data_IF_795459677743
#
_entry.id   IF_795459677743
#
_cell.length_a   1.000
_cell.length_b   1.000
_cell.length_c   1.000
_cell.angle_alpha   90.00
_cell.angle_beta   90.00
_cell.angle_gamma   90.00
#
_symmetry.space_group_name_H-M   'P 1'
#
loop_
_entity.id
_entity.type
_entity.pdbx_description
1 polymer ?
#
# COMPACT_ATOMS: atom_id res chain seq x y z
N UNK A 1 6.56 8.38 15.81
CA UNK A 1 7.17 6.60 16.02
C UNK A 1 8.56 6.87 17.16
N UNK A 2 9.30 5.67 17.13
CA UNK A 2 10.43 5.37 18.03
C UNK A 2 11.73 4.81 16.94
N UNK A 3 12.78 5.36 16.47
CA UNK A 3 13.75 4.60 16.22
C UNK A 3 14.45 4.72 17.18
N UNK A 4 14.99 3.89 18.46
CA UNK A 4 15.89 3.98 19.01
C UNK A 4 17.18 3.63 18.74
N UNK A 5 17.96 5.40 18.80
CA UNK A 5 19.24 5.19 18.50
C UNK A 5 20.28 4.36 19.07
N UNK A 6 20.66 3.19 19.07
CA UNK A 6 21.74 2.13 19.76
C UNK A 6 22.47 3.39 19.96
N UNK A 7 23.41 4.24 20.76
CA UNK A 7 24.13 4.84 21.39
C UNK A 7 25.40 3.38 21.41
N UNK A 8 26.24 2.90 20.93
CA UNK A 8 27.47 1.99 21.35
C UNK A 8 28.04 2.20 22.38
N UNK A 9 27.87 2.28 23.69
CA UNK A 9 28.92 2.85 24.90
C UNK A 9 29.82 0.98 24.97
N UNK A 10 30.87 1.18 25.43
CA UNK A 10 32.12 0.09 25.45
C UNK A 10 31.07 -0.61 26.55
N UNK A 11 30.67 -1.94 26.83
CA UNK A 11 30.40 -2.96 27.88
C UNK A 11 31.48 -4.81 28.23
N UNK A 12 31.84 -4.45 28.95
CA UNK A 12 32.48 -5.42 29.38
C UNK A 12 31.87 -6.48 29.24
N UNK A 13 32.46 -7.87 29.13
CA UNK A 13 32.13 -8.98 28.99
C UNK A 13 31.06 -9.33 30.72
N UNK A 14 29.89 -9.15 30.55
CA UNK A 14 29.16 -10.26 31.75
C UNK A 14 28.04 -10.41 31.51
N UNK A 15 27.86 -12.48 31.09
CA UNK A 15 27.07 -12.99 30.72
C UNK A 15 25.75 -12.50 30.89
N UNK A 16 24.93 -12.75 30.22
CA UNK A 16 23.52 -12.42 30.53
C UNK A 16 22.92 -13.36 29.84
N UNK A 17 21.86 -13.77 30.41
CA UNK A 17 20.60 -14.57 30.09
C UNK A 17 20.16 -14.83 28.38
N UNK A 18 20.35 -15.71 28.03
CA UNK A 18 19.19 -15.97 26.71
C UNK A 18 18.11 -15.71 26.63
N UNK A 19 17.78 -14.27 25.93
CA UNK A 19 16.25 -14.45 25.42
C UNK A 19 15.89 -15.63 24.48
N UNK A 20 14.60 -16.32 24.91
CA UNK A 20 13.71 -17.33 24.64
C UNK A 20 13.65 -16.89 23.01
N UNK A 21 14.71 -17.94 21.93
CA UNK A 21 14.67 -17.51 20.83
C UNK A 21 13.26 -18.49 20.02
N UNK A 22 11.99 -17.26 19.95
CA UNK A 22 10.81 -17.64 19.65
C UNK A 22 11.24 -18.68 18.14
N UNK A 23 10.90 -19.85 18.11
CA UNK A 23 11.11 -20.42 16.82
C UNK A 23 9.89 -19.86 15.79
N UNK A 24 10.26 -19.03 14.81
CA UNK A 24 8.80 -19.08 13.91
C UNK A 24 8.96 -19.47 12.88
N UNK A 25 8.01 -21.23 12.68
CA UNK A 25 7.48 -21.81 11.93
C UNK A 25 7.13 -21.11 10.54
N UNK A 26 7.07 -21.34 9.72
CA UNK A 26 6.32 -21.23 8.35
C UNK A 26 6.00 -22.40 7.90
N UNK A 27 4.41 -22.51 8.07
CA UNK A 27 3.52 -24.06 7.59
C UNK A 27 3.55 -23.71 6.47
N UNK A 28 4.09 -24.59 5.70
CA UNK A 28 3.57 -25.02 4.40
C UNK A 28 2.55 -26.13 4.12
N UNK A 29 1.18 -25.86 3.10
CA UNK A 29 0.04 -26.41 3.30
C UNK A 29 -0.13 -27.18 1.66
N UNK A 30 -0.93 -27.85 1.83
CA UNK A 30 -1.18 -28.37 0.49
C UNK A 30 -1.42 -27.44 -0.44
N UNK A 31 -1.89 -26.56 -0.43
CA UNK A 31 -2.40 -25.21 -1.65
C UNK A 31 -1.16 -24.83 -1.69
N UNK A 32 -0.02 -24.63 -1.21
CA UNK A 32 1.16 -24.45 -1.58
C UNK A 32 2.29 -25.00 -1.90
N UNK A 33 2.09 -26.39 -2.18
CA UNK A 33 2.57 -27.51 -2.67
C UNK A 33 2.15 -27.29 -3.91
N UNK A 34 0.64 -27.43 -4.14
CA UNK A 34 -0.40 -27.44 -5.44
C UNK A 34 0.28 -26.20 -5.92
N UNK A 35 -0.07 -25.22 -5.50
CA UNK A 35 0.34 -23.61 -6.46
C UNK A 35 2.30 -24.32 -7.11
N UNK A 36 3.06 -24.60 -6.36
CA UNK A 36 4.51 -25.01 -6.26
C UNK A 36 4.55 -25.91 -7.67
N UNK A 37 3.60 -26.60 -7.66
CA UNK A 37 2.99 -28.04 -9.10
C UNK A 37 3.20 -27.46 -10.01
N UNK A 38 2.01 -26.02 -10.35
CA UNK A 38 1.63 -25.33 -11.71
C UNK A 38 2.63 -24.27 -11.96
N UNK A 39 3.44 -23.68 -11.24
CA UNK A 39 4.37 -23.42 -11.72
C UNK A 39 5.40 -23.70 -13.35
N UNK A 40 6.04 -24.45 -13.13
CA UNK A 40 6.50 -25.37 -14.61
C UNK A 40 5.44 -25.65 -15.55
N UNK A 41 3.85 -25.43 -15.74
CA UNK A 41 2.83 -26.21 -16.28
C UNK A 41 1.88 -25.27 -16.14
N UNK A 42 1.38 -24.55 -17.65
CA UNK A 42 0.21 -23.57 -17.66
C UNK A 42 -1.17 -24.00 -17.23
N UNK A 43 -1.98 -23.18 -16.14
CA UNK A 43 -3.01 -23.27 -16.11
C UNK A 43 -3.95 -24.10 -15.69
N UNK A 44 -4.45 -24.15 -14.22
CA UNK A 44 -5.84 -24.31 -13.71
C UNK A 44 -6.69 -23.96 -12.10
N UNK A 45 -7.57 -23.93 -11.87
CA UNK A 45 -8.28 -22.97 -10.75
C UNK A 45 -8.53 -23.85 -9.48
N UNK A 46 -8.39 -23.29 -8.61
CA UNK A 46 -9.31 -23.94 -7.48
C UNK A 46 -10.09 -22.83 -6.64
N UNK A 47 -11.25 -23.36 -6.77
CA UNK A 47 -13.03 -22.72 -6.03
C UNK A 47 -12.62 -22.42 -4.16
N UNK A 48 -12.23 -21.23 -3.73
CA UNK A 48 -12.07 -21.03 -2.41
C UNK A 48 -13.76 -21.06 -2.72
N UNK A 49 -14.40 -22.29 -1.33
CA UNK A 49 -15.97 -21.75 -0.74
C UNK A 49 -16.02 -20.63 0.50
N UNK A 50 -16.51 -19.14 -0.29
CA UNK A 50 -16.89 -18.31 0.63
C UNK A 50 -17.45 -18.82 2.18
N UNK A 51 -17.13 -18.97 3.12
CA UNK A 51 -17.27 -18.80 4.73
C UNK A 51 -17.98 -17.59 4.73
N UNK A 52 -19.14 -17.09 4.75
CA UNK A 52 -19.69 -16.03 4.94
C UNK A 52 -19.33 -15.36 6.72
N UNK A 53 -17.83 -14.61 6.70
CA UNK A 53 -17.32 -14.00 7.79
C UNK A 53 -19.07 -13.54 8.64
N UNK A 54 -19.32 -14.19 9.78
CA UNK A 54 -20.58 -13.51 10.77
C UNK A 54 -20.27 -11.87 11.26
N UNK A 55 -20.93 -11.00 10.73
CA UNK A 55 -20.97 -9.88 11.57
C UNK A 55 -20.75 -10.33 12.76
N UNK A 56 -19.99 -10.00 13.65
CA UNK A 56 -20.07 -9.96 15.30
C UNK A 56 -21.10 -8.48 15.92
N UNK A 57 -22.00 -8.94 16.00
CA UNK A 57 -23.08 -7.79 16.85
C UNK A 57 -22.77 -7.45 17.74
N UNK A 58 -21.67 -6.14 17.73
CA UNK A 58 -21.32 -5.27 18.30
C UNK A 58 -22.59 -4.54 19.74
N UNK A 59 -23.00 -3.86 20.46
CA UNK A 59 -24.18 -3.13 20.73
C UNK A 59 -23.96 -1.94 20.59
N UNK A 60 -25.07 -1.54 20.62
CA UNK A 60 -25.01 -0.02 19.74
C UNK A 60 -25.02 1.22 20.56
N UNK A 61 -23.68 1.45 20.44
CA UNK A 61 -23.23 2.49 21.64
C UNK A 61 -23.15 3.83 21.05
N UNK A 62 -24.19 4.33 22.01
CA UNK A 62 -24.66 5.63 21.32
C UNK A 62 -23.34 6.82 21.78
N UNK A 63 -22.97 7.33 20.68
CA UNK A 63 -20.99 7.88 19.99
C UNK A 63 -21.97 8.92 20.18
N UNK A 64 -21.24 9.86 21.05
CA UNK A 64 -21.24 11.35 20.97
C UNK A 64 -20.56 11.88 19.81
N UNK A 65 -21.19 12.32 18.34
CA UNK A 65 -20.02 12.98 17.32
C UNK A 65 -18.64 14.12 17.41
N UNK A 66 -19.20 15.03 19.27
CA UNK A 66 -18.01 15.53 19.16
C UNK A 66 -17.06 14.89 19.74
N UNK A 67 -17.38 13.90 20.58
CA UNK A 67 -16.01 12.83 21.16
C UNK A 67 -15.47 12.41 19.70
N UNK A 68 -16.40 10.99 18.82
CA UNK A 68 -15.67 11.04 17.99
C UNK A 68 -14.75 12.33 17.08
N UNK A 69 -14.88 13.74 16.97
CA UNK A 69 -14.22 14.17 16.65
C UNK A 69 -13.37 14.83 17.17
N UNK A 70 -13.09 15.05 18.44
CA UNK A 70 -11.95 15.21 19.82
C UNK A 70 -10.95 13.45 19.17
N UNK A 71 -11.40 12.56 19.27
CA UNK A 71 -10.69 11.35 19.21
C UNK A 71 -10.21 11.65 17.98
N UNK A 72 -10.29 11.71 16.58
CA UNK A 72 -10.04 12.02 15.53
C UNK A 72 -8.93 12.98 15.67
N UNK A 73 -8.92 14.36 16.62
CA UNK A 73 -8.09 15.01 16.23
C UNK A 73 -7.14 14.37 17.26
N UNK A 74 -7.13 13.86 18.04
CA UNK A 74 -5.87 13.16 19.04
C UNK A 74 -5.01 12.36 18.73
N UNK A 75 -6.22 10.97 18.38
CA UNK A 75 -5.46 9.63 17.99
C UNK A 75 -5.93 8.96 16.70
N UNK A 76 -7.41 9.07 16.16
CA UNK A 76 -7.44 7.97 14.43
C UNK A 76 -6.39 9.14 13.74
N UNK A 77 -6.25 10.35 13.67
CA UNK A 77 -5.86 10.47 12.67
C UNK A 77 -4.09 10.03 12.49
N UNK A 78 -3.38 9.23 13.92
CA UNK A 78 -1.87 8.54 13.69
C UNK A 78 -2.07 7.80 12.71
N UNK A 79 -2.90 6.99 12.23
CA UNK A 79 -3.21 5.31 11.68
C UNK A 79 -3.79 6.03 10.57
N UNK A 80 -3.59 7.42 9.71
CA UNK A 80 -3.84 7.79 8.53
C UNK A 80 -2.08 7.60 7.88
N UNK A 81 -1.72 6.84 6.87
CA UNK A 81 -0.92 6.36 6.15
C UNK A 81 -0.42 7.33 5.59
N UNK A 82 0.79 8.44 5.27
CA UNK A 82 1.10 9.69 4.59
C UNK A 82 2.60 9.30 4.26
N UNK A 83 2.88 9.74 3.20
CA UNK A 83 4.42 9.83 3.08
C UNK A 83 5.21 11.13 3.25
N UNK A 84 5.29 12.01 2.32
CA UNK A 84 6.01 13.54 2.16
C UNK A 84 4.99 13.96 3.51
N UNK A 85 3.43 14.08 3.83
CA UNK A 85 3.05 15.13 4.35
C UNK A 85 3.31 14.80 5.97
N UNK A 86 3.32 15.13 6.99
CA UNK A 86 2.96 14.66 8.63
C UNK A 86 1.51 14.21 8.38
N UNK A 87 1.18 13.57 9.43
CA UNK A 87 -0.26 12.75 10.15
C UNK A 87 -0.76 13.98 10.70
N UNK A 88 -0.14 14.95 11.61
CA UNK A 88 -0.92 16.36 12.14
C UNK A 88 -0.96 17.07 10.76
N UNK A 89 -0.47 17.62 9.67
CA UNK A 89 -0.49 18.47 8.43
C UNK A 89 -1.96 17.81 8.02
N UNK A 90 -1.93 16.37 7.69
CA UNK A 90 -3.54 15.67 7.17
C UNK A 90 -4.76 16.26 8.07
N UNK A 91 -4.34 15.78 9.07
CA UNK A 91 -5.15 16.10 10.20
C UNK A 91 -5.54 17.59 10.07
N UNK A 92 -5.29 18.53 10.33
CA UNK A 92 -5.68 19.81 10.36
C UNK A 92 -5.80 20.72 8.87
N UNK A 93 -5.55 19.99 7.35
CA UNK A 93 -6.02 19.91 6.63
C UNK A 93 -7.72 19.80 6.29
N UNK A 94 -7.42 17.82 7.39
CA UNK A 94 -8.99 17.39 6.70
C UNK A 94 -9.85 18.64 7.95
N UNK A 95 -9.81 18.86 9.10
CA UNK A 95 -10.50 19.24 10.52
C UNK A 95 -11.04 20.95 9.56
N UNK A 96 -10.21 21.51 9.03
CA UNK A 96 -10.05 22.91 8.02
C UNK A 96 -11.87 22.76 6.85
N UNK A 97 -10.90 21.67 6.45
CA UNK A 97 -12.13 21.87 5.43
C UNK A 97 -13.29 21.24 5.59
N UNK A 98 -13.57 20.33 6.55
CA UNK A 98 -14.83 19.24 7.07
C UNK A 98 -16.23 20.79 7.74
N UNK A 99 -14.87 22.29 8.47
CA UNK A 99 -15.72 23.16 9.05
C UNK A 99 -15.91 24.32 8.69
N UNK A 100 -15.09 24.32 6.68
CA UNK A 100 -15.42 25.84 6.43
C UNK A 100 -16.81 26.24 5.99
N UNK A 101 -17.54 25.11 5.71
CA UNK A 101 -18.70 25.86 5.27
C UNK A 101 -20.05 24.18 5.04
N UNK A 102 -20.98 24.75 5.16
CA UNK A 102 -22.12 23.16 5.45
C UNK A 102 -22.52 22.61 3.53
N UNK A 103 -21.79 22.89 3.06
CA UNK A 103 -21.43 22.35 1.58
C UNK A 103 -21.82 20.29 2.04
N UNK A 104 -22.57 20.06 1.06
CA UNK A 104 -22.94 18.43 0.69
C UNK A 104 -21.31 17.63 1.01
N UNK A 105 -20.21 18.46 0.15
CA UNK A 105 -19.14 17.84 0.19
C UNK A 105 -18.34 17.54 1.54
N UNK A 106 -18.37 19.17 2.17
CA UNK A 106 -18.15 19.20 4.10
C UNK A 106 -18.80 18.22 4.75
N UNK A 107 -20.22 18.56 4.72
CA UNK A 107 -20.93 17.30 5.58
C UNK A 107 -20.48 15.90 5.10
N UNK A 108 -20.00 15.51 4.07
CA UNK A 108 -19.58 14.07 3.53
C UNK A 108 -17.85 13.94 4.24
N UNK A 109 -17.08 14.83 4.49
CA UNK A 109 -16.07 14.49 4.67
C UNK A 109 -16.04 14.52 6.31
N UNK A 110 -17.11 15.45 7.14
CA UNK A 110 -17.53 15.02 8.04
C UNK A 110 -17.75 13.59 8.70
N UNK A 111 -19.04 13.29 8.10
CA UNK A 111 -19.08 12.09 7.90
C UNK A 111 -18.42 10.71 7.71
N UNK A 112 -17.39 11.42 7.10
CA UNK A 112 -16.30 10.29 6.53
C UNK A 112 -15.30 10.20 8.04
N UNK A 113 -14.88 11.48 8.31
CA UNK A 113 -14.56 11.64 9.41
C UNK A 113 -14.97 10.78 10.66
N UNK A 114 -16.19 10.83 10.87
CA UNK A 114 -16.93 10.11 12.09
C UNK A 114 -16.97 8.59 12.08
N UNK A 115 -17.18 7.95 10.90
CA UNK A 115 -17.20 6.63 10.40
C UNK A 115 -15.89 6.12 10.29
N UNK A 116 -14.78 6.83 10.12
CA UNK A 116 -13.33 6.33 10.77
C UNK A 116 -12.92 6.44 11.91
N UNK A 117 -12.99 7.55 12.37
CA UNK A 117 -12.95 7.49 13.87
C UNK A 117 -14.16 6.44 14.94
N UNK A 118 -15.02 6.08 14.81
CA UNK A 118 -15.77 5.43 15.02
C UNK A 118 -15.28 4.05 14.69
N UNK A 119 -14.70 3.24 14.08
CA UNK A 119 -14.04 2.35 13.31
C UNK A 119 -12.77 2.00 14.12
N UNK A 120 -12.23 3.27 14.07
CA UNK A 120 -10.48 3.16 15.06
C UNK A 120 -10.92 3.25 16.30
N UNK A 121 -12.17 3.63 16.75
CA UNK A 121 -12.12 3.83 18.89
C UNK A 121 -12.67 1.79 19.00
N UNK A 122 -13.79 1.84 18.51
CA UNK A 122 -14.64 0.76 18.74
C UNK A 122 -14.35 -0.43 17.71
N UNK A 123 -14.15 -0.40 16.30
CA UNK A 123 -14.52 -1.37 15.44
C UNK A 123 -15.32 -1.30 14.70
N UNK A 124 -15.85 -2.41 13.37
CA UNK A 124 -16.84 -2.34 12.45
C UNK A 124 -18.07 -2.41 13.35
N UNK A 125 -18.89 -1.20 14.03
CA UNK A 125 -19.87 -1.11 14.36
C UNK A 125 -21.39 -0.61 13.51
N UNK A 126 -22.35 -0.97 13.47
CA UNK A 126 -23.39 -0.04 12.99
C UNK A 126 -23.33 1.57 13.35
N UNK A 127 -22.92 2.24 13.70
CA UNK A 127 -22.80 3.46 13.70
C UNK A 127 -21.82 4.00 13.05
N UNK A 128 -20.57 3.09 13.15
CA UNK A 128 -19.19 3.18 12.25
C UNK A 128 -19.56 3.42 10.74
N UNK A 129 -20.95 2.01 10.49
CA UNK A 129 -21.53 1.99 9.34
C UNK A 129 -22.57 2.86 8.67
N UNK A 130 -23.13 3.32 9.48
CA UNK A 130 -24.31 4.38 9.40
C UNK A 130 -23.68 5.77 9.39
N UNK A 131 -22.37 5.99 9.27
CA UNK A 131 -21.61 7.36 8.74
C UNK A 131 -20.76 7.36 8.15
N UNK A 132 -20.26 6.39 7.70
CA UNK A 132 -20.14 5.21 5.99
C UNK A 132 -21.16 5.82 5.03
N UNK A 133 -22.34 5.07 4.99
CA UNK A 133 -23.63 5.65 4.32
C UNK A 133 -23.92 6.84 4.07
N UNK A 134 -23.87 7.48 5.41
CA UNK A 134 -24.29 9.20 5.00
C UNK A 134 -23.45 10.28 4.41
N UNK A 135 -21.77 9.59 4.42
CA UNK A 135 -21.11 10.62 3.73
C UNK A 135 -21.22 9.98 2.27
N UNK A 136 -21.09 8.60 2.06
CA UNK A 136 -21.66 8.06 0.40
C UNK A 136 -22.67 8.77 0.00
N UNK A 137 -23.64 8.95 0.58
CA UNK A 137 -25.15 9.71 0.13
C UNK A 137 -24.80 10.87 0.04
N UNK A 138 -24.42 11.60 0.87
CA UNK A 138 -23.98 13.17 0.57
C UNK A 138 -22.64 13.82 -0.77
N UNK A 139 -22.00 12.37 -0.78
CA UNK A 139 -20.62 12.19 -2.00
C UNK A 139 -21.52 12.32 -3.11
N UNK A 140 -22.60 11.36 -3.58
CA UNK A 140 -23.76 11.37 -4.58
C UNK A 140 -24.15 12.66 -4.61
N UNK A 141 -25.31 12.94 -3.90
CA UNK A 141 -25.94 14.55 -3.79
C UNK A 141 -24.72 15.66 -4.57
N UNK A 142 -23.88 15.64 -3.85
CA UNK A 142 -22.72 16.84 -4.34
C UNK A 142 -22.20 16.85 -5.64
N UNK A 143 -22.37 15.51 -6.35
CA UNK A 143 -22.01 14.93 -7.42
C UNK A 143 -23.25 15.13 -8.36
N UNK A 144 -24.56 14.95 -7.83
CA UNK A 144 -25.15 15.67 -8.83
C UNK A 144 -25.76 17.32 -8.84
N UNK A 145 -25.40 17.82 -7.83
CA UNK A 145 -25.35 19.40 -8.04
C UNK A 145 -24.72 20.22 -9.36
N UNK A 146 -23.98 19.42 -9.79
CA UNK A 146 -23.09 19.96 -11.17
C UNK A 146 -21.93 20.21 -10.83
N UNK A 147 -21.27 21.28 -11.71
CA UNK A 147 -19.38 21.38 -11.38
C UNK A 147 -19.31 21.60 -10.18
N UNK A 148 -18.40 20.46 -9.62
CA UNK A 148 -17.99 21.16 -8.13
C UNK A 148 -16.92 22.28 -8.26
N UNK A 149 -16.98 23.09 -7.46
CA UNK A 149 -16.54 24.48 -6.98
C UNK A 149 -14.88 23.53 -6.64
N UNK A 150 -13.49 24.44 -6.71
CA UNK A 150 -12.74 24.21 -5.82
C UNK A 150 -12.60 23.33 -4.53
N UNK A 151 -13.00 24.80 -3.56
CA UNK A 151 -13.23 23.84 -2.53
C UNK A 151 -14.38 22.63 -2.11
N UNK A 152 -15.44 22.20 -2.80
CA UNK A 152 -16.48 20.93 -2.84
C UNK A 152 -15.47 19.83 -3.75
N UNK A 153 -14.71 20.53 -4.64
CA UNK A 153 -13.62 19.03 -5.06
C UNK A 153 -12.52 18.58 -3.91
N UNK A 154 -12.19 19.99 -3.08
CA UNK A 154 -11.19 19.32 -2.10
C UNK A 154 -11.61 18.64 -0.98
N UNK A 155 -13.18 19.41 -0.48
CA UNK A 155 -13.71 17.90 0.02
C UNK A 155 -14.54 16.84 -0.10
N UNK A 156 -14.43 16.71 -0.84
CA UNK A 156 -15.21 15.15 -1.92
C UNK A 156 -13.98 14.27 -1.98
N UNK A 157 -12.59 15.09 -2.78
CA UNK A 157 -11.16 14.00 -2.56
C UNK A 157 -11.08 13.86 -1.25
N UNK A 158 -11.12 14.46 -0.29
CA UNK A 158 -10.43 14.57 1.23
C UNK A 158 -11.54 13.10 1.84
N UNK A 159 -13.37 13.27 1.44
CA UNK A 159 -13.69 12.19 1.95
C UNK A 159 -13.72 10.89 1.51
N UNK A 160 -13.55 11.28 0.35
CA UNK A 160 -13.24 9.86 -0.92
C UNK A 160 -12.10 9.01 -0.43
N UNK A 161 -11.02 9.73 0.42
CA UNK A 161 -9.69 9.11 0.51
C UNK A 161 -9.92 8.58 2.83
N UNK A 162 -10.78 9.41 3.70
CA UNK A 162 -10.85 8.63 4.65
C UNK A 162 -11.70 7.59 4.53
N UNK A 163 -12.94 7.64 3.19
CA UNK A 163 -13.64 6.03 3.00
C UNK A 163 -12.96 5.07 2.21
N UNK A 164 -11.70 5.39 1.93
CA UNK A 164 -10.83 4.55 1.27
C UNK A 164 -9.89 4.43 2.65
N UNK A 165 -9.79 5.07 3.26
CA UNK A 165 -8.77 4.72 4.86
C UNK A 165 -9.35 4.20 5.40
N UNK A 166 -10.27 4.13 5.71
CA UNK A 166 -11.66 3.11 6.82
C UNK A 166 -11.61 1.76 6.27
N UNK A 167 -11.73 1.95 4.68
CA UNK A 167 -11.82 0.35 4.26
C UNK A 167 -10.41 -0.33 4.69
N UNK A 168 -8.72 0.12 4.53
CA UNK A 168 -8.07 -0.36 4.75
C UNK A 168 -7.42 -0.63 6.04
N UNK A 169 -8.11 0.07 6.83
CA UNK A 169 -8.23 0.22 8.05
C UNK A 169 -8.02 -0.88 9.27
N UNK A 170 -9.61 -2.01 8.22
CA UNK A 170 -9.86 -3.23 9.28
C UNK A 170 -10.63 -3.87 7.69
N UNK A 171 -9.47 -4.41 6.85
CA UNK A 171 -10.23 -4.80 5.79
C UNK A 171 -11.22 -5.89 6.00
N UNK A 172 -12.31 -5.53 5.52
CA UNK A 172 -13.28 -7.08 5.36
C UNK A 172 -12.54 -8.04 4.32
N UNK A 173 -12.95 -9.41 4.35
CA UNK A 173 -11.96 -10.23 3.68
C UNK A 173 -12.67 -10.40 1.67
N UNK A 174 -13.75 -9.63 1.72
CA UNK A 174 -14.40 -9.71 0.94
C UNK A 174 -14.57 -8.53 -0.66
N UNK A 175 -14.32 -7.04 0.53
CA UNK A 175 -14.85 -5.84 -0.27
C UNK A 175 -13.63 -4.86 -1.41
N UNK A 176 -12.66 -5.06 -1.06
CA UNK A 176 -11.54 -4.13 -1.92
C UNK A 176 -11.78 -2.69 -2.41
N UNK A 177 -13.05 -2.34 -1.20
CA UNK A 177 -13.94 -1.14 -1.78
C UNK A 177 -12.89 0.47 -1.91
N UNK A 178 -11.76 -0.36 -1.41
CA UNK A 178 -10.63 0.93 -1.34
C UNK A 178 -10.31 1.53 -2.63
N UNK A 179 -9.95 0.93 -3.30
CA UNK A 179 -9.74 1.40 -4.83
C UNK A 179 -10.55 2.19 -5.03
N UNK A 180 -11.61 2.01 -5.13
CA UNK A 180 -12.95 2.95 -5.95
C UNK A 180 -12.94 3.97 -5.00
N UNK A 181 -12.32 4.31 -3.66
CA UNK A 181 -12.51 5.46 -3.22
C UNK A 181 -11.49 6.31 -3.71
N UNK A 182 -10.03 5.39 -4.00
CA UNK A 182 -9.08 6.05 -4.37
C UNK A 182 -9.32 6.83 -5.96
N UNK A 183 -9.53 5.83 -6.83
CA UNK A 183 -10.25 6.06 -7.99
C UNK A 183 -10.71 7.56 -8.31
N UNK A 184 -12.18 7.37 -7.32
CA UNK A 184 -13.13 8.85 -7.26
C UNK A 184 -12.19 9.97 -7.00
N UNK A 185 -11.56 9.46 -6.00
CA UNK A 185 -10.79 10.58 -5.55
C UNK A 185 -9.85 11.38 -6.94
N UNK A 186 -9.14 10.51 -7.40
CA UNK A 186 -8.30 10.64 -8.56
C UNK A 186 -9.69 11.02 -9.66
N UNK A 187 -10.21 10.50 -10.01
CA UNK A 187 -11.42 11.43 -10.97
C UNK A 187 -11.96 12.38 -10.99
N UNK A 188 -12.34 12.95 -9.79
CA UNK A 188 -12.37 14.19 -8.83
C UNK A 188 -11.45 15.29 -9.38
N UNK A 189 -9.89 15.14 -8.70
CA UNK A 189 -8.70 15.84 -8.73
C UNK A 189 -8.77 16.28 -10.59
N UNK A 190 -8.84 15.27 -11.52
CA UNK A 190 -8.79 15.37 -13.04
C UNK A 190 -10.04 16.36 -13.50
N UNK A 191 -11.24 15.76 -13.26
CA UNK A 191 -12.45 16.59 -13.75
C UNK A 191 -12.35 17.74 -13.60
N UNK A 192 -11.88 18.55 -12.08
CA UNK A 192 -11.87 19.92 -11.46
C UNK A 192 -10.43 20.61 -11.97
N UNK A 193 -9.46 19.83 -12.54
CA UNK A 193 -8.29 20.74 -12.62
C UNK A 193 -7.37 20.92 -11.19
N UNK A 194 -7.77 19.96 -10.40
CA UNK A 194 -7.53 20.33 -8.81
C UNK A 194 -5.74 20.67 -8.61
N UNK A 195 -5.08 19.88 -9.56
CA UNK A 195 -3.53 20.06 -9.63
C UNK A 195 -3.31 21.03 -10.48
N UNK A 196 -4.11 21.99 -11.28
CA UNK A 196 -3.21 23.52 -11.53
C UNK A 196 -3.04 24.36 -10.22
N UNK A 197 -4.37 24.01 -9.29
CA UNK A 197 -4.04 25.01 -8.43
C UNK A 197 -3.42 24.31 -6.78
N UNK A 198 -2.29 23.73 -7.20
CA UNK A 198 -1.65 22.73 -6.38
C UNK A 198 -0.62 23.80 -5.65
N UNK A 199 -0.80 25.42 -5.83
CA UNK A 199 0.08 26.06 -5.08
C UNK A 199 -0.42 26.30 -3.69
N UNK A 200 -1.52 25.92 -3.12
CA UNK A 200 -2.13 26.07 -2.04
C UNK A 200 -1.39 24.81 -1.53
N UNK A 201 -0.53 24.61 -0.03
CA UNK A 201 -0.55 24.29 0.83
C UNK A 201 -1.12 23.20 1.00
N UNK A 202 -2.45 23.28 1.17
CA UNK A 202 -3.26 22.51 1.78
C UNK A 202 -3.63 21.80 0.68
N UNK A 203 -4.36 22.10 -0.41
CA UNK A 203 -4.09 21.49 -1.61
C UNK A 203 -3.45 20.73 -2.22
N UNK A 204 -2.06 20.73 -1.76
CA UNK A 204 -0.74 20.31 -2.18
C UNK A 204 -0.85 19.10 -1.38
N UNK A 205 -1.44 19.20 0.27
CA UNK A 205 -0.92 17.82 0.94
C UNK A 205 -2.05 17.24 0.87
N UNK A 206 -3.07 17.41 0.17
CA UNK A 206 -4.35 16.67 -0.15
C UNK A 206 -3.94 15.51 -1.22
N UNK A 207 -3.57 16.19 -2.32
CA UNK A 207 -2.82 15.44 -3.30
C UNK A 207 -1.47 14.81 -3.39
N UNK A 208 -0.84 15.06 -2.72
CA UNK A 208 0.29 14.20 -2.32
C UNK A 208 -0.46 12.91 -1.42
N UNK A 209 -1.44 13.04 -0.44
CA UNK A 209 -1.76 11.76 -0.15
C UNK A 209 -2.77 11.24 -1.19
N UNK A 210 -3.39 11.76 -1.79
CA UNK A 210 -4.12 10.91 -2.77
C UNK A 210 -2.89 9.93 -3.77
N UNK A 211 -1.59 10.87 -4.00
CA UNK A 211 -1.44 10.14 -5.46
C UNK A 211 -0.02 9.07 -4.63
N UNK A 212 0.16 9.15 -2.98
CA UNK A 212 0.85 8.15 -2.27
C UNK A 212 -0.16 6.50 -2.59
N UNK A 213 -1.42 7.06 -2.02
CA UNK A 213 -2.42 5.91 -2.10
C UNK A 213 -2.69 5.47 -3.52
N UNK A 214 -2.63 6.02 -4.69
CA UNK A 214 -2.82 5.95 -6.08
C UNK A 214 -2.20 5.29 -6.66
N UNK A 215 -0.44 5.60 -6.30
CA UNK A 215 0.70 5.12 -6.55
C UNK A 215 0.61 3.49 -6.09
N UNK A 216 0.25 3.01 -5.11
CA UNK A 216 0.33 1.90 -4.14
C UNK A 216 -0.99 1.04 -4.68
N UNK A 217 -2.11 2.04 -5.19
CA UNK A 217 -3.17 1.18 -5.77
C UNK A 217 -3.02 0.57 -7.03
N UNK A 218 -1.86 0.80 -8.01
CA UNK A 218 -1.23 0.41 -9.05
C UNK A 218 -0.60 -0.58 -9.23
N UNK A 219 0.54 -0.76 -8.26
CA UNK A 219 1.03 -1.91 -7.35
C UNK A 219 0.01 -3.01 -7.27
N UNK A 220 -0.58 -2.48 -6.10
CA UNK A 220 -1.29 -3.77 -5.69
C UNK A 220 -2.49 -4.57 -6.95
N UNK A 221 -3.14 -3.67 -8.12
CA UNK A 221 -3.47 -3.94 -9.19
C UNK A 221 -2.82 -4.37 -9.93
N UNK A 222 -1.35 -4.26 -10.63
CA UNK A 222 -0.77 -4.99 -11.27
C UNK A 222 -0.31 -6.27 -10.95
N UNK A 223 -0.27 -6.61 -9.76
CA UNK A 223 0.36 -7.73 -8.92
C UNK A 223 -1.11 -8.90 -8.73
N UNK A 224 -1.95 -8.60 -8.35
CA UNK A 224 -3.17 -9.10 -7.71
C UNK A 224 -3.71 -9.61 -9.20
N UNK A 225 -3.85 -11.17 -9.31
CA UNK A 225 -4.25 -11.70 -10.57
C UNK A 225 -5.28 -12.87 -10.40
N UNK A 226 -6.31 -12.28 -9.69
CA UNK A 226 -7.49 -13.03 -9.98
C UNK A 226 -8.05 -13.57 -10.73
N UNK A 227 -8.01 -12.77 -12.01
CA UNK A 227 -8.93 -12.88 -13.15
C UNK A 227 -7.77 -14.33 -14.05
N UNK A 228 -6.67 -14.28 -14.13
CA UNK A 228 -5.78 -15.40 -14.89
C UNK A 228 -6.40 -16.71 -14.64
N UNK A 229 -7.18 -17.13 -13.55
CA UNK A 229 -7.02 -18.58 -13.08
C UNK A 229 -8.67 -18.91 -13.29
N UNK A 230 -9.84 -17.47 -13.75
CA UNK A 230 -11.12 -18.17 -14.01
C UNK A 230 -11.65 -18.23 -15.34
N UNK A 231 -10.48 -17.84 -16.34
CA UNK A 231 -11.08 -17.71 -17.86
C UNK A 231 -10.82 -19.56 -18.38
N UNK A 232 -11.60 -20.44 -18.05
CA UNK A 232 -11.26 -22.06 -18.46
C UNK A 232 -12.30 -22.83 -18.70
N UNK A 233 -13.77 -21.83 -17.55
CA UNK A 233 -14.78 -22.39 -16.92
C UNK A 233 -15.94 -21.66 -17.28
N UNK A 234 -16.14 -20.69 -17.96
CA UNK A 234 -17.32 -20.41 -18.21
C UNK A 234 -16.87 -19.34 -19.81
N UNK A 235 -17.82 -19.98 -20.99
CA UNK A 235 -17.88 -19.75 -21.91
C UNK A 235 -19.16 -18.26 -22.13
N UNK A 236 -19.01 -17.28 -21.06
CA UNK A 236 -20.17 -16.33 -20.69
C UNK A 236 -18.81 -15.18 -19.65
N UNK A 237 -18.14 -14.53 -20.20
CA UNK A 237 -17.04 -13.68 -19.39
C UNK A 237 -17.72 -12.94 -18.59
N UNK A 238 -17.58 -13.01 -17.25
CA UNK A 238 -18.13 -12.30 -16.13
C UNK A 238 -17.39 -10.81 -16.63
N UNK A 239 -18.08 -10.23 -17.44
CA UNK A 239 -17.36 -8.54 -18.05
C UNK A 239 -17.62 -7.25 -16.84
N UNK A 240 -17.76 -7.82 -15.91
CA UNK A 240 -18.44 -6.84 -14.35
C UNK A 240 -16.90 -6.09 -14.47
N UNK A 241 -15.99 -6.57 -14.49
CA UNK A 241 -14.46 -5.86 -13.98
C UNK A 241 -13.82 -4.86 -15.64
N UNK A 242 -14.35 -5.37 -16.57
CA UNK A 242 -13.88 -5.33 -17.90
C UNK A 242 -14.86 -4.29 -19.18
N UNK A 243 -16.10 -4.26 -18.52
CA UNK A 243 -16.98 -3.63 -19.14
C UNK A 243 -18.28 -2.29 -18.24
N UNK A 244 -17.32 -1.80 -17.78
CA UNK A 244 -17.53 -0.34 -17.30
C UNK A 244 -16.21 0.10 -18.15
N UNK A 245 -16.25 0.58 -19.33
CA UNK A 245 -15.38 1.60 -19.73
C UNK A 245 -15.36 2.51 -18.90
N UNK A 246 -14.72 2.27 -17.85
CA UNK A 246 -13.21 3.20 -17.16
C UNK A 246 -12.26 4.07 -17.89
N UNK A 247 -13.10 5.10 -18.52
CA UNK A 247 -11.78 5.91 -19.13
C UNK A 247 -10.72 5.43 -19.08
N UNK A 248 -9.90 5.53 -19.51
CA UNK A 248 -8.43 4.72 -19.88
C UNK A 248 -8.10 5.50 -18.39
N UNK A 249 -7.93 4.62 -16.99
CA UNK A 249 -7.05 5.32 -15.58
C UNK A 249 -5.15 5.28 -16.28
N UNK A 250 -5.17 5.54 -17.24
CA UNK A 250 -3.96 5.89 -18.07
C UNK A 250 -3.46 7.01 -18.36
N UNK A 251 -4.61 7.99 -17.88
CA UNK A 251 -3.85 9.26 -17.86
C UNK A 251 -3.45 10.30 -17.04
N UNK A 252 -3.86 9.81 -15.70
CA UNK A 252 -3.58 10.53 -14.50
C UNK A 252 -2.06 9.94 -14.13
N UNK A 253 -0.99 10.79 -14.74
CA UNK A 253 0.58 10.96 -14.08
C UNK A 253 0.06 11.77 -12.95
N UNK A 254 0.58 11.45 -11.95
CA UNK A 254 0.92 11.92 -10.83
C UNK A 254 2.37 13.04 -11.11
N UNK A 255 1.13 14.84 -11.71
CA UNK A 255 2.04 15.93 -12.44
C UNK A 255 2.50 16.30 -11.10
N UNK A 256 3.69 16.08 -10.48
CA UNK A 256 4.12 16.58 -9.59
C UNK A 256 5.22 17.43 -10.25
N UNK A 257 5.50 18.88 -9.79
CA UNK A 257 6.75 19.48 -10.36
C UNK A 257 7.81 18.77 -9.26
N UNK A 258 8.75 18.13 -9.81
CA UNK A 258 9.47 17.72 -8.82
C UNK A 258 10.62 18.31 -7.51
N UNK A 259 9.87 19.06 -7.10
CA UNK A 259 10.24 20.00 -6.06
C UNK A 259 11.02 19.31 -4.80
N UNK A 260 10.47 17.15 -4.49
CA UNK A 260 11.07 16.76 -3.51
C UNK A 260 11.24 15.15 -3.74
N UNK A 261 11.78 14.78 -2.85
CA UNK A 261 12.40 13.15 -3.07
C UNK A 261 11.40 12.15 -2.85
N UNK A 262 10.23 12.95 -2.57
CA UNK A 262 9.38 11.79 -1.70
C UNK A 262 8.67 11.62 -3.42
N UNK A 263 7.69 12.89 -3.96
CA UNK A 263 6.99 12.80 -5.22
C UNK A 263 7.85 12.29 -6.30
N UNK A 264 9.54 12.42 -6.50
CA UNK A 264 10.21 11.55 -7.41
C UNK A 264 9.95 10.32 -7.55
N UNK A 265 10.55 9.52 -6.57
CA UNK A 265 10.51 8.09 -5.59
C UNK A 265 8.81 7.83 -6.13
N UNK A 266 7.70 8.50 -5.77
CA UNK A 266 6.45 7.60 -6.10
C UNK A 266 5.93 7.55 -7.76
N UNK A 267 6.70 9.11 -8.26
CA UNK A 267 6.15 8.90 -9.56
C UNK A 267 6.94 7.97 -10.76
N UNK A 268 8.35 7.63 -9.91
CA UNK A 268 9.67 6.33 -10.80
C UNK A 268 8.97 4.67 -10.98
N UNK A 269 7.98 4.93 -8.98
CA UNK A 269 7.32 4.07 -8.49
C UNK A 269 5.95 3.51 -9.43
N UNK A 270 5.44 4.43 -9.88
CA UNK A 270 4.25 4.36 -10.74
C UNK A 270 4.71 4.56 -12.34
N UNK A 271 5.32 4.90 -12.59
CA UNK A 271 5.60 4.23 -14.00
C UNK A 271 5.82 3.08 -14.31
N UNK A 272 7.16 2.81 -12.97
CA UNK A 272 7.48 1.40 -13.24
C UNK A 272 6.06 0.13 -13.29
N UNK A 273 5.23 0.80 -12.41
CA UNK A 273 4.34 -0.29 -12.42
C UNK A 273 3.63 -0.43 -14.13
N UNK A 274 3.30 1.14 -14.24
CA UNK A 274 2.24 1.14 -15.56
C UNK A 274 3.25 0.59 -16.65
N UNK A 275 4.15 0.37 -16.79
CA UNK A 275 5.23 -0.22 -17.71
C UNK A 275 5.21 -1.47 -18.16
N UNK A 276 5.66 -1.89 -16.99
CA UNK A 276 5.67 -3.45 -16.82
C UNK A 276 4.74 -4.42 -17.50
N UNK A 277 5.26 -5.35 -17.92
CA UNK A 277 5.04 -6.40 -19.55
C UNK A 277 5.06 -7.30 -18.92
N UNK A 278 4.32 -8.36 -18.52
CA UNK A 278 3.96 -9.94 -18.65
C UNK A 278 5.79 -10.68 -19.78
N UNK A 279 6.45 -11.10 -19.21
CA UNK A 279 7.43 -11.79 -19.46
C UNK A 279 7.24 -12.74 -20.92
N UNK A 280 6.07 -13.30 -21.00
CA UNK A 280 5.57 -14.15 -21.71
C UNK A 280 4.78 -13.50 -22.90
N UNK A 281 4.74 -11.83 -22.71
CA UNK A 281 4.04 -11.05 -23.61
C UNK A 281 5.63 -10.85 -25.03
N UNK A 282 5.67 -11.05 -26.53
CA UNK A 282 6.06 -10.42 -27.20
C UNK A 282 6.38 -9.48 -26.96
N UNK A 283 5.89 -8.17 -26.07
CA UNK A 283 6.47 -7.39 -26.43
C UNK A 283 7.64 -6.36 -25.43
N UNK A 284 7.34 -7.81 -24.31
CA UNK A 284 8.27 -7.22 -23.21
C UNK A 284 9.97 -7.62 -23.87
N UNK A 285 10.22 -7.89 -25.10
CA UNK A 285 11.39 -8.37 -25.96
C UNK A 285 11.97 -6.64 -26.24
N UNK A 286 11.01 -6.09 -26.64
CA UNK A 286 10.93 -4.43 -27.35
C UNK A 286 12.00 -3.94 -26.91
N UNK A 287 12.68 -3.43 -27.31
CA UNK A 287 13.89 -2.67 -27.18
C UNK A 287 13.28 -0.99 -26.56
N UNK A 288 12.14 -0.56 -26.99
CA UNK A 288 11.72 0.26 -26.51
C UNK A 288 11.15 0.01 -24.76
N UNK A 289 10.65 -1.12 -24.55
CA UNK A 289 10.54 -1.28 -23.22
C UNK A 289 11.22 -1.61 -22.32
N UNK A 290 12.37 -1.94 -23.48
CA UNK A 290 14.20 -2.51 -22.41
C UNK A 290 14.81 -1.00 -22.02
N UNK A 291 14.36 0.06 -22.63
CA UNK A 291 15.03 1.29 -22.49
C UNK A 291 14.08 2.03 -21.79
N UNK A 292 13.00 1.74 -21.52
CA UNK A 292 12.03 2.69 -20.77
C UNK A 292 12.50 1.78 -19.69
N UNK A 293 12.97 0.93 -19.26
CA UNK A 293 13.11 0.25 -18.01
C UNK A 293 14.88 0.65 -17.09
N UNK A 294 15.42 0.73 -18.21
CA UNK A 294 16.89 1.29 -18.03
C UNK A 294 16.86 3.11 -17.74
N UNK A 295 16.37 3.33 -18.49
CA UNK A 295 15.74 5.24 -18.45
C UNK A 295 15.44 5.02 -16.31
N UNK A 296 14.39 4.14 -16.09
CA UNK A 296 13.88 3.85 -14.51
C UNK A 296 14.85 4.16 -13.95
N UNK A 297 15.55 2.97 -14.10
CA UNK A 297 17.12 2.35 -13.01
C UNK A 297 17.96 3.26 -12.70
N UNK A 298 18.54 4.16 -14.00
CA UNK A 298 18.97 4.95 -14.28
C UNK A 298 18.57 6.33 -13.13
N UNK A 299 17.41 6.94 -13.52
CA UNK A 299 16.74 7.90 -12.45
C UNK A 299 16.52 7.32 -11.05
N UNK A 300 15.98 5.89 -10.69
CA UNK A 300 16.04 5.59 -9.31
C UNK A 300 17.80 5.72 -9.09
N UNK A 301 18.50 5.35 -9.41
CA UNK A 301 20.24 5.80 -9.31
C UNK A 301 20.97 6.60 -8.82
N UNK A 302 20.00 7.64 -9.95
CA UNK A 302 20.84 9.18 -8.89
C UNK A 302 19.55 9.79 -8.11
N UNK A 303 18.67 9.10 -7.73
CA UNK A 303 18.01 9.52 -6.29
C UNK A 303 18.54 9.00 -5.26
N UNK A 304 19.52 7.93 -5.55
CA UNK A 304 19.33 7.17 -4.51
C UNK A 304 21.11 7.74 -4.28
N UNK A 305 21.54 8.30 -5.39
CA UNK A 305 22.65 9.17 -4.80
C UNK A 305 22.58 10.40 -4.15
N UNK A 306 21.61 10.59 -4.67
CA UNK A 306 21.05 12.24 -3.62
C UNK A 306 21.11 12.07 -2.25
N UNK A 307 21.57 12.94 -1.64
CA UNK A 307 21.60 12.81 0.28
C UNK A 307 20.32 12.98 0.33
N UNK A 308 19.93 12.68 1.51
CA UNK A 308 18.60 12.82 2.06
C UNK A 308 18.68 14.28 2.67
N UNK A 309 17.38 15.14 2.39
CA UNK A 309 17.57 15.98 3.17
C UNK A 309 17.74 16.27 4.71
N UNK A 310 18.51 17.21 5.28
CA UNK A 310 18.57 17.29 6.57
C UNK A 310 17.50 17.69 7.34
N UNK A 311 16.52 18.60 6.75
CA UNK A 311 15.11 18.83 7.35
C UNK A 311 13.93 17.52 8.11
N UNK A 312 14.73 16.77 6.90
CA UNK A 312 13.64 15.68 7.46
C UNK A 312 14.07 15.31 8.83
N UNK A 313 12.73 14.58 9.33
CA UNK A 313 12.94 14.00 10.90
C UNK A 313 13.28 12.35 10.80
N UNK A 314 13.83 11.65 11.27
CA UNK A 314 14.70 10.17 10.99
C UNK A 314 13.77 9.50 10.83
N UNK A 315 12.49 9.40 11.17
CA UNK A 315 11.25 8.55 10.69
C UNK A 315 11.07 8.80 8.94
N UNK A 316 11.00 10.16 8.96
CA UNK A 316 10.52 10.47 7.48
C UNK A 316 11.67 9.85 6.34
N UNK A 317 13.33 9.87 6.88
CA UNK A 317 13.94 10.12 6.37
C UNK A 317 14.24 8.53 6.06
N UNK A 318 14.08 7.98 7.25
CA UNK A 318 13.88 6.26 7.03
C UNK A 318 13.15 5.56 6.07
N UNK A 319 11.90 6.20 5.77
CA UNK A 319 10.92 5.90 4.96
C UNK A 319 10.99 6.00 3.38
N UNK A 320 12.25 7.47 3.25
CA UNK A 320 12.63 7.72 1.97
C UNK A 320 13.41 6.56 1.52
N UNK A 321 14.72 6.38 2.40
CA UNK A 321 15.59 5.57 2.35
C UNK A 321 15.20 4.17 1.49
N UNK A 322 14.31 3.69 2.62
CA UNK A 322 13.30 2.45 2.48
C UNK A 322 13.04 2.18 1.10
N UNK A 323 11.70 3.56 0.79
CA UNK A 323 11.37 3.83 -0.58
C UNK A 323 12.53 3.52 -1.68
N UNK A 324 13.55 4.31 -1.41
CA UNK A 324 14.59 4.46 -3.08
C UNK A 324 14.88 2.99 -2.79
N UNK A 325 15.07 2.24 -2.07
CA UNK A 325 15.94 0.92 -2.52
C UNK A 325 14.91 -0.30 -2.33
N UNK A 326 13.22 -0.12 -2.03
CA UNK A 326 12.19 -0.90 -1.87
C UNK A 326 12.12 -1.11 -4.16
N UNK A 327 11.88 0.44 -4.26
CA UNK A 327 12.06 0.86 -5.73
C UNK A 327 12.36 0.49 -6.71
N UNK A 328 13.73 0.86 -6.16
CA UNK A 328 15.41 -0.04 -7.33
C UNK A 328 15.26 -1.29 -7.19
N UNK A 329 15.00 -2.37 -6.01
CA UNK A 329 14.84 -3.54 -6.10
C UNK A 329 13.94 -4.14 -7.06
N UNK A 330 12.04 -3.55 -6.97
CA UNK A 330 11.74 -3.32 -7.58
C UNK A 330 11.74 -3.63 -9.23
N UNK A 331 12.46 -1.93 -9.46
CA UNK A 331 12.43 -1.98 -11.07
C UNK A 331 13.55 -3.06 -11.38
N UNK A 332 14.98 -3.06 -10.71
CA UNK A 332 15.90 -4.47 -11.25
C UNK A 332 15.15 -5.74 -11.52
N UNK A 333 14.28 -6.54 -10.62
CA UNK A 333 13.71 -7.82 -10.80
C UNK A 333 12.20 -7.65 -11.90
N UNK A 334 12.05 -6.29 -12.57
CA UNK A 334 11.16 -6.20 -13.16
C UNK A 334 11.38 -6.19 -14.81
N UNK A 335 12.91 -5.56 -14.69
CA UNK A 335 13.84 -5.58 -15.70
C UNK A 335 14.83 -6.78 -15.95
N UNK A 336 14.81 -7.80 -15.26
CA UNK A 336 15.74 -9.07 -15.54
C UNK A 336 15.21 -10.06 -16.27
N UNK A 337 16.24 -10.07 -17.29
CA UNK A 337 16.15 -11.17 -18.03
C UNK A 337 16.35 -12.09 -17.46
N UNK A 338 15.60 -13.70 -18.21
CA UNK A 338 16.11 -14.64 -17.68
C UNK A 338 17.87 -15.34 -18.11
N UNK A 339 18.36 -14.49 -19.06
CA UNK A 339 19.19 -14.81 -19.63
C UNK A 339 20.42 -13.52 -19.12
N UNK A 340 20.41 -12.72 -18.05
CA UNK A 340 21.84 -11.97 -17.80
C UNK A 340 21.41 -12.68 -16.03
N UNK A 341 22.64 -12.16 -15.69
CA UNK A 341 23.43 -12.06 -13.92
C UNK A 341 22.21 -11.12 -13.79
N UNK A 342 21.65 -11.57 -12.67
CA UNK A 342 20.99 -10.99 -11.39
C UNK A 342 20.98 -9.68 -11.16
N UNK A 343 20.47 -8.45 -11.25
CA UNK A 343 21.39 -7.35 -10.43
C UNK A 343 21.52 -7.48 -8.75
N UNK A 344 23.21 -6.93 -8.86
CA UNK A 344 23.74 -7.17 -7.04
C UNK A 344 23.54 -5.73 -6.74
N UNK A 345 22.53 -6.65 -5.67
CA UNK A 345 21.75 -5.82 -4.70
C UNK A 345 22.48 -5.79 -3.42
N UNK A 346 22.83 -6.42 -3.32
CA UNK A 346 22.80 -7.12 -1.98
C UNK A 346 23.79 -6.09 -0.86
N UNK A 347 24.73 -5.73 -0.85
CA UNK A 347 25.17 -3.92 -0.45
C UNK A 347 24.06 -3.49 -0.01
N UNK A 348 23.05 -2.69 -0.78
CA UNK A 348 21.95 -2.33 -0.62
C UNK A 348 21.00 -2.81 0.77
N UNK A 349 20.48 -4.14 0.26
CA UNK A 349 19.84 -5.04 0.98
C UNK A 349 20.71 -5.15 2.25
N UNK A 350 21.86 -5.35 2.12
CA UNK A 350 22.67 -5.88 3.73
C UNK A 350 22.80 -4.85 4.30
N UNK A 351 22.74 -3.20 4.12
CA UNK A 351 22.76 -1.75 4.55
C UNK A 351 21.48 -2.05 5.75
N UNK A 352 20.42 -2.02 4.92
CA UNK A 352 19.27 -2.21 5.63
C UNK A 352 19.04 -2.91 6.92
N UNK A 353 19.38 -4.33 6.78
CA UNK A 353 19.76 -5.54 7.44
C UNK A 353 20.15 -5.08 8.60
N UNK A 354 21.25 -4.92 8.91
CA UNK A 354 22.39 -4.53 9.38
C UNK A 354 21.77 -3.20 10.34
N UNK A 355 21.10 -2.45 10.03
CA UNK A 355 20.82 -1.02 10.22
C UNK A 355 19.37 -0.72 10.75
N UNK A 356 18.47 0.19 10.01
CA UNK A 356 16.99 0.50 10.52
C UNK A 356 16.39 -0.77 10.65
N UNK A 357 16.43 -2.12 9.90
CA UNK A 357 15.21 -3.02 10.18
C UNK A 357 15.34 -3.70 11.41
N UNK A 358 16.55 -3.78 12.29
CA UNK A 358 16.82 -4.16 13.76
C UNK A 358 16.18 -3.48 14.71
N UNK A 359 15.88 -1.82 14.56
CA UNK A 359 16.20 -1.40 15.57
C UNK A 359 14.66 0.07 15.25
N UNK A 360 13.83 0.12 14.08
CA UNK A 360 12.54 0.93 13.82
C UNK A 360 11.27 -0.09 13.70
N UNK A 361 10.41 0.28 13.26
CA UNK A 361 9.21 -0.11 13.12
C UNK A 361 8.67 0.83 11.70
N UNK A 362 7.69 -0.01 11.35
CA UNK A 362 7.44 -0.01 9.75
C UNK A 362 5.90 0.27 9.23
N UNK A 363 5.50 1.67 8.96
CA UNK A 363 4.03 1.17 8.54
C UNK A 363 4.13 1.40 6.94
N UNK A 364 4.51 1.69 6.34
CA UNK A 364 4.94 1.22 4.70
C UNK A 364 4.68 0.32 4.39
N UNK A 365 3.70 -0.51 3.70
CA UNK A 365 3.37 -1.96 3.89
C UNK A 365 4.17 -2.31 2.31
N UNK A 366 4.27 -1.33 1.07
CA UNK A 366 5.13 -1.70 0.19
C UNK A 366 6.36 -2.08 -0.10
N UNK A 367 7.60 -0.85 0.73
CA UNK A 367 8.75 -1.65 0.78
C UNK A 367 9.26 -2.66 1.33
N UNK A 368 8.42 -2.60 2.56
CA UNK A 368 8.29 -4.16 3.49
C UNK A 368 8.50 -5.08 2.96
N UNK A 369 6.73 -5.28 1.96
CA UNK A 369 6.93 -6.47 1.55
C UNK A 369 8.12 -6.70 -0.01
N UNK A 370 8.52 -5.62 -0.75
CA UNK A 370 9.87 -5.87 -1.11
C UNK A 370 10.92 -6.55 -0.61
N UNK A 371 11.23 -5.67 0.32
CA UNK A 371 12.46 -5.93 1.26
C UNK A 371 12.67 -7.74 1.87
N UNK A 372 11.46 -7.92 2.18
CA UNK A 372 11.27 -9.18 3.05
C UNK A 372 11.11 -10.00 1.63
N UNK A 373 10.54 -9.73 0.23
CA UNK A 373 11.41 -10.75 -1.08
C UNK A 373 12.73 -11.25 -0.68
N UNK A 374 13.53 -9.96 -0.80
CA UNK A 374 14.84 -10.52 -0.94
C UNK A 374 15.32 -11.41 0.57
N UNK A 375 14.91 -11.84 1.99
CA UNK A 375 15.43 -12.42 2.49
C UNK A 375 15.40 -13.79 2.19
N UNK A 376 16.96 -14.19 1.39
CA UNK A 376 17.14 -15.16 1.73
C UNK A 376 17.89 -16.54 2.56
N UNK A 377 17.84 -15.54 4.11
CA UNK A 377 18.51 -16.16 4.94
C UNK A 377 17.22 -16.23 5.99
N UNK A 378 17.84 -17.24 6.83
CA UNK A 378 16.83 -17.04 8.24
C UNK A 378 16.87 -16.13 9.35
N UNK A 379 17.72 -15.72 9.55
CA UNK A 379 18.20 -14.49 10.15
C UNK A 379 17.60 -13.08 9.54
N UNK A 380 17.86 -13.15 8.02
CA UNK A 380 16.68 -11.86 7.71
C UNK A 380 15.39 -11.87 8.11
N UNK A 381 15.01 -13.22 7.26
CA UNK A 381 13.35 -14.15 7.64
C UNK A 381 12.71 -13.15 9.53
N UNK A 382 13.44 -13.74 10.50
CA UNK A 382 14.10 -13.57 11.62
C UNK A 382 13.39 -11.90 11.94
N UNK A 383 14.40 -11.27 11.27
CA UNK A 383 14.27 -9.76 11.36
C UNK A 383 13.29 -9.20 10.47
N UNK A 384 12.68 -9.52 9.93
CA UNK A 384 11.52 -9.15 9.47
C UNK A 384 10.15 -9.11 9.87
N UNK A 385 9.85 -10.61 10.61
CA UNK A 385 9.10 -10.96 11.81
C UNK A 385 9.29 -10.20 12.66
N UNK A 386 10.00 -9.76 13.04
CA UNK A 386 10.56 -8.91 14.71
C UNK A 386 10.16 -7.60 14.29
N UNK A 387 10.53 -7.39 13.06
CA UNK A 387 9.85 -5.80 12.54
C UNK A 387 8.61 -5.32 12.77
N UNK A 388 7.64 -6.91 11.97
CA UNK A 388 6.48 -6.99 11.87
C UNK A 388 5.94 -6.74 13.64
N UNK A 389 5.92 -7.63 14.18
CA UNK A 389 6.00 -7.65 15.57
C UNK A 389 5.85 -6.58 16.49
N UNK A 390 7.10 -5.85 16.03
CA UNK A 390 7.46 -4.33 16.67
C UNK A 390 6.12 -3.63 15.99
N UNK A 391 6.11 -3.69 15.38
CA UNK A 391 5.02 -2.57 14.22
C UNK A 391 3.45 -2.98 14.65
N UNK A 392 3.02 -3.96 14.58
CA UNK A 392 1.85 -4.74 14.99
C UNK A 392 1.35 -4.11 17.11
N UNK A 393 2.60 -3.73 17.60
CA UNK A 393 2.34 -3.14 19.26
C UNK A 393 1.79 -2.18 19.14
N UNK A 394 1.54 -1.19 18.17
CA UNK A 394 1.13 0.07 18.07
C UNK A 394 0.21 -0.13 17.61
N UNK A 395 -1.60 -0.01 18.69
CA UNK A 395 -2.47 -0.75 18.26
C UNK A 395 -3.07 0.66 16.99
N UNK A 396 -2.58 2.22 16.98
CA UNK A 396 -2.64 2.46 16.21
C UNK A 396 -2.57 1.97 14.72
N UNK A 397 -2.05 0.83 14.55
CA UNK A 397 -1.53 0.63 12.98
C UNK A 397 -2.91 -0.29 12.11
N UNK A 398 -2.91 -0.30 11.27
CA UNK A 398 -3.67 -0.76 10.56
C UNK A 398 -3.35 -2.27 10.27
N UNK A 399 -4.59 -3.03 9.99
CA UNK A 399 -4.11 -4.59 10.24
C UNK A 399 -3.14 -4.90 9.42
N UNK A 400 -1.80 -5.35 9.07
CA UNK A 400 -0.65 -6.31 8.83
C UNK A 400 -0.93 -7.19 8.21
N UNK A 401 -2.00 -8.42 8.54
CA UNK A 401 -2.67 -9.39 8.08
C UNK A 401 -2.37 -9.81 6.62
N UNK A 402 -3.09 -8.98 5.81
CA UNK A 402 -2.69 -9.12 3.73
C UNK A 402 -0.84 -8.65 3.64
N UNK A 403 -0.45 -7.99 4.24
CA UNK A 403 0.99 -8.09 3.99
C UNK A 403 1.79 -9.03 4.74
N UNK A 404 1.85 -9.28 6.08
CA UNK A 404 2.35 -10.74 6.25
C UNK A 404 2.03 -11.86 5.25
N UNK A 405 0.66 -11.90 5.31
CA UNK A 405 0.18 -13.32 4.54
C UNK A 405 0.48 -13.51 3.40
N UNK A 406 1.12 -12.09 2.47
CA UNK A 406 1.70 -12.08 1.15
C UNK A 406 3.31 -12.51 1.65
N UNK A 407 4.19 -12.27 2.23
CA UNK A 407 5.14 -12.51 2.65
C UNK A 407 5.62 -13.62 2.99
N UNK A 408 4.97 -14.63 3.76
CA UNK A 408 4.62 -15.70 4.06
C UNK A 408 4.74 -16.32 2.90
N UNK A 409 3.31 -16.48 2.21
CA UNK A 409 3.14 -16.84 0.75
C UNK A 409 4.48 -16.64 0.06
N UNK A 410 5.27 -15.64 -0.44
CA UNK A 410 6.61 -15.61 -0.96
C UNK A 410 7.55 -16.57 -0.17
N UNK A 411 8.09 -16.93 0.49
CA UNK A 411 8.82 -17.31 1.18
C UNK A 411 8.48 -18.55 1.09
N UNK A 412 7.31 -19.42 0.99
CA UNK A 412 7.12 -20.21 1.01
C UNK A 412 7.37 -20.99 -0.28
N UNK A 413 6.82 -20.16 -1.16
CA UNK A 413 6.82 -20.22 -2.89
C UNK A 413 8.27 -20.26 -2.96
N UNK A 414 8.99 -19.51 -2.62
CA UNK A 414 10.82 -19.39 -2.58
C UNK A 414 11.51 -20.68 -1.99
N UNK A 415 10.92 -21.27 -1.19
CA UNK A 415 11.46 -22.75 -0.39
C UNK A 415 11.59 -23.61 -1.06
N UNK A 416 10.29 -23.77 -1.67
CA UNK A 416 9.63 -24.72 -2.40
C UNK A 416 10.64 -24.99 -3.68
N UNK A 417 10.93 -24.00 -4.27
CA UNK A 417 11.45 -23.83 -5.81
C UNK A 417 13.39 -23.75 -5.34
N UNK A 418 13.53 -24.34 -4.21
CA UNK A 418 14.82 -23.76 -3.67
C UNK A 418 16.07 -25.00 -4.16
N UNK A 419 15.01 -25.91 -4.78
CA UNK A 419 16.09 -27.43 -5.42
C UNK A 419 15.58 -27.53 -6.55
N UNK A 420 14.64 -26.75 -7.42
CA UNK A 420 14.13 -26.67 -8.66
C UNK A 420 15.19 -25.87 -9.51
N UNK A 421 14.96 -27.14 -10.79
CA UNK A 421 15.76 -26.43 -11.95
C UNK A 421 14.91 -25.38 -12.54
N UNK A 422 13.60 -25.05 -12.42
CA UNK A 422 13.07 -23.87 -12.90
C UNK A 422 12.87 -22.69 -12.33
N UNK A 423 13.87 -21.59 -12.56
CA UNK A 423 13.77 -20.28 -12.15
C UNK A 423 12.75 -19.68 -12.00
N UNK A 424 11.35 -19.60 -10.81
CA UNK A 424 10.36 -18.17 -10.88
C UNK A 424 10.74 -16.81 -11.29
N UNK A 425 10.13 -16.40 -12.12
CA UNK A 425 10.70 -15.04 -11.81
C UNK A 425 9.94 -14.24 -10.74
N UNK A 426 10.75 -13.20 -10.23
CA UNK A 426 10.36 -12.65 -9.39
C UNK A 426 9.02 -12.07 -9.11
N UNK A 427 8.58 -11.30 -10.29
CA UNK A 427 7.47 -11.04 -10.34
C UNK A 427 6.19 -11.89 -10.40
N UNK A 428 6.36 -13.28 -10.68
CA UNK A 428 5.46 -14.00 -10.26
C UNK A 428 5.25 -14.31 -9.13
N UNK A 429 5.99 -14.39 -7.89
CA UNK A 429 6.43 -14.35 -6.79
C UNK A 429 5.43 -13.34 -6.04
N UNK A 430 5.45 -12.35 -6.44
CA UNK A 430 4.79 -10.92 -5.93
C UNK A 430 3.38 -11.28 -6.40
N UNK A 431 2.97 -11.61 -7.58
CA UNK A 431 1.47 -12.00 -7.92
C UNK A 431 1.18 -13.54 -6.92
N UNK A 432 1.80 -14.46 -6.69
CA UNK A 432 1.30 -15.02 -5.97
C UNK A 432 1.16 -14.69 -4.71
N UNK A 433 2.54 -14.18 -4.04
CA UNK A 433 2.02 -13.53 -2.64
C UNK A 433 0.89 -12.42 -2.36
N UNK A 434 0.89 -11.39 -3.17
CA UNK A 434 -0.70 -10.31 -3.24
C UNK A 434 -1.80 -11.16 -3.93
N UNK A 435 -1.72 -12.21 -4.21
CA UNK A 435 -3.16 -13.11 -4.73
C UNK A 435 -3.11 -14.57 -3.60
N UNK A 436 -2.30 -13.97 -2.70
CA UNK A 436 -3.28 -15.29 -1.29
C UNK A 436 -3.77 -14.99 -0.78
N UNK A 437 -4.54 -13.08 -0.79
CA UNK A 437 -5.50 -12.52 -0.28
C UNK A 437 -6.91 -12.86 -0.63
N UNK A 438 -8.20 -13.23 -0.21
CA UNK A 438 -8.94 -12.88 -0.77
C UNK A 438 -9.63 -11.83 -1.70
N UNK A 439 -9.14 -10.90 -1.12
CA UNK A 439 -9.55 -9.18 -1.29
C UNK A 439 -8.02 -8.79 -2.24
N UNK A 440 -8.04 -7.71 -2.87
CA UNK A 440 -7.12 -7.06 -3.40
C UNK A 440 -6.24 -6.17 -2.12
N UNK A 441 -5.14 -6.34 -1.52
CA UNK A 441 -4.90 -5.84 -0.26
C UNK A 441 -4.00 -4.44 -0.75
N UNK A 442 -4.38 -3.30 0.34
CA UNK A 442 -3.65 -2.20 0.37
C UNK A 442 -2.24 -2.56 0.63
N UNK A 443 -0.93 -1.92 0.00
CA UNK A 443 0.30 -1.65 0.11
C UNK A 443 0.64 0.12 0.92
N UNK A 444 -0.30 0.54 0.85
CA UNK A 444 -0.18 2.16 0.92
C UNK A 444 0.24 1.95 2.57
#
# INVERSE_FOLDING_TARGET
>A
MVCTTAKQAPVSFQETSEIPRRLFLINTSFRDVELHNYLPSQYHQAQVSKSPSKPLKQPAIHTNQNELLQYFHHLAHLSLVTFSTTTAGIRDTLMRMAMINNSASASALLHAMLAYSSLHHHGLSETSLKFKVQALHLLSTSAEDGELSLVNASQHVAASMLLGSFETLRPSESSGEWLWHIWGAVDVIQATQLSDHSSENETYVLIDWVNYHHTLSRFSTQHWQHKSLASKASKKPMQLFRRRTTPPLSIYRPNHPSIDPTSSIMSLLFEACNIYMDPQDPQSQSPEYRNSLRRLEAQVDDLIASPVPNDLNPESAFALELYRVATRIYIARASQSPWEAPAVLDSLVDALFNGPVASCTCIHFFPLLILACESRRDDQRVAILNLIDRTQRDARIRSMKAVTNAIQAVWVQQDLHADSEVLVNYMDLLSIGISSSSSIPSFA
#
